data_IF_578825609896
#
_entry.id   IF_578825609896
#
_cell.length_a   1.000
_cell.length_b   1.000
_cell.length_c   1.000
_cell.angle_alpha   90.00
_cell.angle_beta   90.00
_cell.angle_gamma   90.00
#
_symmetry.space_group_name_H-M   'P 1'
#
loop_
_entity.id
_entity.type
_entity.pdbx_description
1 polymer ?
#
# COMPACT_ATOMS: atom_id res chain seq x y z
N UNK A 1 -0.71 -20.94 3.67
CA UNK A 1 -1.21 -20.10 2.75
C UNK A 1 -0.15 -19.72 1.83
N UNK A 2 -0.39 -19.91 0.23
CA UNK A 2 0.12 -19.56 -0.72
C UNK A 2 0.18 -18.35 -1.16
N UNK A 3 0.96 -16.94 -1.17
CA UNK A 3 0.95 -15.84 -1.91
C UNK A 3 1.41 -15.84 -2.84
N UNK A 4 1.60 -14.52 -4.06
CA UNK A 4 2.31 -14.63 -4.79
C UNK A 4 2.81 -12.61 -5.05
N UNK A 5 3.67 -12.05 -4.31
CA UNK A 5 4.75 -10.89 -4.67
C UNK A 5 5.23 -10.92 -5.84
N UNK A 6 4.95 -9.53 -6.79
CA UNK A 6 4.99 -9.06 -8.33
C UNK A 6 5.54 -7.34 -7.86
N UNK A 7 6.16 -7.06 -9.00
CA UNK A 7 6.51 -5.94 -9.46
C UNK A 7 5.84 -5.51 -10.43
N UNK A 8 5.50 -4.35 -10.82
CA UNK A 8 4.59 -3.51 -11.78
C UNK A 8 5.50 -1.68 -11.79
N UNK A 9 5.09 -1.67 -12.65
CA UNK A 9 5.78 0.23 -13.11
C UNK A 9 4.43 0.66 -13.20
N UNK A 10 4.81 1.74 -12.59
CA UNK A 10 3.30 3.18 -12.61
C UNK A 10 4.31 4.33 -13.00
N UNK A 11 3.04 5.04 -14.01
CA UNK A 11 3.62 6.17 -14.54
C UNK A 11 2.17 7.05 -14.89
N UNK A 12 1.92 7.76 -13.56
CA UNK A 12 0.59 8.55 -13.51
C UNK A 12 1.11 9.86 -12.92
N UNK A 13 0.06 11.04 -12.71
CA UNK A 13 -0.21 12.15 -11.94
C UNK A 13 0.08 11.28 -10.34
N UNK A 14 0.51 11.66 -9.01
CA UNK A 14 0.40 11.63 -8.23
C UNK A 14 -0.02 12.91 -7.06
N UNK A 15 -1.26 12.86 -5.82
CA UNK A 15 -0.75 13.68 -4.74
C UNK A 15 -0.04 13.10 -4.12
N UNK A 16 1.11 13.54 -3.48
CA UNK A 16 1.39 13.09 -2.12
C UNK A 16 1.19 14.18 -1.16
N UNK A 17 0.19 13.11 -0.30
CA UNK A 17 0.27 13.71 1.02
C UNK A 17 0.86 14.03 1.93
N UNK A 18 2.23 13.75 2.06
CA UNK A 18 3.41 13.72 2.67
C UNK A 18 3.80 15.32 2.09
N UNK A 19 3.68 15.93 1.91
CA UNK A 19 3.62 17.43 1.20
C UNK A 19 2.66 18.36 1.70
N UNK A 20 3.24 19.40 1.87
CA UNK A 20 2.47 20.70 1.84
C UNK A 20 1.31 21.26 0.96
N UNK A 21 0.10 21.35 1.23
CA UNK A 21 -0.42 21.73 2.53
C UNK A 21 -1.50 20.65 3.07
N UNK A 22 -0.85 19.21 2.42
CA UNK A 22 -1.35 18.09 2.81
C UNK A 22 -1.20 17.42 4.01
N UNK A 23 0.31 17.65 4.13
CA UNK A 23 1.03 16.93 5.64
C UNK A 23 -0.08 17.85 6.78
N UNK A 24 -0.01 18.68 6.99
CA UNK A 24 -1.30 19.65 7.46
C UNK A 24 -2.09 18.60 8.68
N UNK A 25 -2.94 17.94 7.15
CA UNK A 25 -3.98 17.64 8.10
C UNK A 25 -3.57 15.71 7.78
N UNK A 26 -1.77 15.37 8.49
CA UNK A 26 -1.79 13.93 8.32
C UNK A 26 -2.48 12.78 9.42
N UNK A 27 -3.12 13.28 10.63
CA UNK A 27 -3.86 12.87 11.26
C UNK A 27 -5.43 12.52 10.46
N UNK A 28 -5.62 13.21 9.58
CA UNK A 28 -6.71 12.79 8.94
C UNK A 28 -6.68 11.97 7.72
N UNK A 29 -5.50 11.56 7.27
CA UNK A 29 -4.96 10.56 6.02
C UNK A 29 -4.56 9.46 7.13
N UNK A 30 -4.10 9.55 8.29
CA UNK A 30 -3.53 8.14 9.09
C UNK A 30 -4.39 7.59 10.38
N UNK A 31 -5.69 7.57 9.88
CA UNK A 31 -7.00 7.31 10.82
C UNK A 31 -6.67 5.98 10.44
N UNK A 32 -6.59 4.87 11.66
CA UNK A 32 -6.85 3.72 11.46
C UNK A 32 -7.87 2.62 11.12
N UNK A 33 -9.36 3.05 11.42
CA UNK A 33 -10.46 2.48 10.80
C UNK A 33 -11.42 3.56 10.36
N UNK A 34 -11.57 4.47 10.43
CA UNK A 34 -11.77 5.60 9.58
C UNK A 34 -11.28 6.03 8.37
N UNK A 35 -12.31 5.59 7.45
CA UNK A 35 -11.67 5.59 5.62
C UNK A 35 -12.70 6.65 4.87
N UNK A 36 -13.32 7.64 6.18
CA UNK A 36 -14.49 8.50 4.88
C UNK A 36 -13.61 9.51 4.35
N UNK A 37 -13.23 10.21 5.03
CA UNK A 37 -12.20 11.10 4.41
C UNK A 37 -11.62 10.83 2.92
N UNK A 38 -10.56 9.78 3.56
CA UNK A 38 -9.54 9.01 2.72
C UNK A 38 -10.35 8.42 1.18
N UNK A 39 -11.63 8.17 1.24
CA UNK A 39 -12.52 7.60 0.48
C UNK A 39 -12.88 8.94 -0.64
N UNK A 40 -13.26 9.99 0.13
CA UNK A 40 -13.53 11.13 -0.55
C UNK A 40 -12.76 11.53 -1.05
N UNK A 41 -11.07 11.81 -0.04
CA UNK A 41 -10.18 12.46 -1.36
C UNK A 41 -9.76 11.87 -2.32
N UNK A 42 -10.01 10.41 -2.52
CA UNK A 42 -9.77 9.32 -3.89
C UNK A 42 -11.13 9.68 -4.36
N UNK A 43 -12.52 10.28 -4.43
CA UNK A 43 -12.84 10.53 -5.65
C UNK A 43 -12.80 11.71 -5.93
N UNK A 44 -12.45 12.57 -5.42
CA UNK A 44 -12.00 13.81 -5.94
C UNK A 44 -10.71 14.15 -6.88
N UNK A 45 -9.81 13.26 -6.50
CA UNK A 45 -8.94 12.54 -7.17
C UNK A 45 -9.00 12.21 -8.77
N UNK A 46 -10.27 11.42 -8.80
CA UNK A 46 -10.58 10.48 -10.20
C UNK A 46 -11.15 11.73 -10.57
N UNK A 47 -12.17 12.41 -9.97
CA UNK A 47 -12.57 13.81 -10.70
C UNK A 47 -11.76 14.67 -11.07
N UNK A 48 -10.84 14.78 -10.99
CA UNK A 48 -9.52 15.77 -11.40
C UNK A 48 -8.34 15.03 -12.04
N UNK A 49 -8.81 13.95 -12.74
CA UNK A 49 -7.91 12.85 -13.31
C UNK A 49 -6.74 12.56 -12.99
N UNK A 50 -6.45 12.84 -11.89
CA UNK A 50 -5.31 11.99 -10.96
C UNK A 50 -5.38 10.62 -10.78
N UNK A 51 -4.20 10.10 -11.19
CA UNK A 51 -4.02 8.54 -11.16
C UNK A 51 -3.28 7.97 -10.50
N UNK A 52 -3.20 8.44 -9.10
CA UNK A 52 -2.91 8.19 -8.09
C UNK A 52 -2.36 9.03 -6.78
N UNK A 53 -2.39 8.16 -5.54
CA UNK A 53 -2.09 8.76 -4.08
C UNK A 53 -1.54 8.30 -3.32
N UNK A 54 0.08 9.29 -2.91
CA UNK A 54 1.48 8.47 -1.94
C UNK A 54 0.85 9.13 -1.09
N UNK A 55 0.95 8.31 -0.23
CA UNK A 55 0.62 8.61 1.38
C UNK A 55 1.64 7.43 2.25
N UNK A 56 1.46 7.99 3.84
CA UNK A 56 2.36 7.14 4.59
C UNK A 56 1.26 5.70 5.61
N UNK A 57 2.09 4.21 5.50
CA UNK A 57 1.58 3.70 5.81
C UNK A 57 1.18 3.81 7.41
N UNK A 58 -0.05 2.87 7.79
CA UNK A 58 -0.78 3.66 8.53
C UNK A 58 -0.70 2.03 9.74
N UNK A 59 0.08 0.86 8.67
CA UNK A 59 -0.17 -0.31 9.43
C UNK A 59 1.61 -0.93 9.54
N UNK A 60 2.83 -0.13 8.99
CA UNK A 60 4.01 0.09 8.89
C UNK A 60 4.78 0.75 10.45
N UNK A 61 5.14 0.09 11.42
CA UNK A 61 5.67 1.03 12.33
C UNK A 61 6.89 1.78 12.58
N UNK A 62 7.43 1.44 11.01
CA UNK A 62 8.24 2.37 10.25
C UNK A 62 8.19 3.21 9.76
N UNK A 63 8.49 4.51 9.33
CA UNK A 63 8.27 5.52 8.33
C UNK A 63 8.08 4.83 7.08
N UNK A 64 7.02 4.53 6.03
CA UNK A 64 7.35 3.73 4.77
C UNK A 64 5.55 4.50 4.02
N UNK A 65 5.50 4.21 3.06
CA UNK A 65 4.79 4.49 2.26
C UNK A 65 4.09 3.58 1.30
N UNK A 66 2.83 4.37 0.79
CA UNK A 66 1.92 3.22 0.13
C UNK A 66 1.52 4.46 -1.12
N UNK A 67 0.88 3.36 -2.31
CA UNK A 67 0.21 4.20 -3.75
C UNK A 67 -1.02 3.63 -3.67
N UNK A 68 -1.93 4.26 -3.62
CA UNK A 68 -3.27 4.25 -3.92
C UNK A 68 -3.57 4.65 -5.48
N UNK A 69 -3.23 3.50 -5.93
CA UNK A 69 -3.45 3.41 -7.80
C UNK A 69 -5.08 3.64 -8.07
N UNK A 70 -5.41 4.79 -8.61
CA UNK A 70 -7.33 5.20 -8.72
C UNK A 70 -7.56 4.56 -10.12
N UNK A 71 -6.75 4.54 -11.58
CA UNK A 71 -7.47 4.11 -12.56
C UNK A 71 -5.81 3.04 -13.12
N UNK A 72 -7.17 2.00 -13.85
CA UNK A 72 -5.92 1.34 -14.54
C UNK A 72 -4.55 1.92 -15.68
N UNK A 73 -4.88 2.60 -15.98
CA UNK A 73 -4.44 3.65 -16.89
C UNK A 73 -3.41 4.42 -16.33
N UNK A 74 -2.82 4.08 -14.81
CA UNK A 74 -1.53 4.30 -14.07
C UNK A 74 -0.85 3.29 -14.32
N UNK A 75 -1.00 2.49 -14.69
CA UNK A 75 0.12 1.39 -15.26
C UNK A 75 0.49 1.91 -16.43
N UNK A 76 2.24 1.58 -16.18
CA UNK A 76 3.17 1.99 -17.15
C UNK A 76 3.31 1.08 -18.21
N UNK A 77 2.70 -0.45 -17.75
CA UNK A 77 3.21 -1.41 -19.01
C UNK A 77 1.57 -2.42 -18.14
N UNK A 78 1.16 -2.93 -19.51
CA UNK A 78 -0.26 -4.32 -19.09
C UNK A 78 -0.10 -5.36 -18.86
N UNK A 79 1.54 -5.85 -18.12
CA UNK A 79 1.59 -6.96 -17.83
C UNK A 79 2.53 -6.54 -16.67
N UNK A 80 2.44 -7.04 -15.49
CA UNK A 80 3.57 -7.06 -14.30
C UNK A 80 5.13 -7.06 -14.63
N UNK A 81 6.33 -7.22 -14.13
CA UNK A 81 7.36 -7.64 -14.34
C UNK A 81 7.50 -9.23 -14.47
N UNK A 82 8.13 -10.18 -14.78
CA UNK A 82 8.08 -11.38 -15.03
C UNK A 82 8.51 -11.99 -14.05
N UNK A 83 9.45 -11.47 -12.98
CA UNK A 83 10.17 -11.88 -11.97
C UNK A 83 8.85 -11.63 -10.72
N UNK A 84 8.26 -13.23 -10.52
CA UNK A 84 7.42 -13.02 -9.07
C UNK A 84 8.22 -14.24 -8.46
N UNK A 85 7.61 -13.59 -6.92
CA UNK A 85 7.77 -14.19 -5.62
C UNK A 85 6.79 -15.01 -4.79
N UNK A 86 6.87 -16.47 -4.99
CA UNK A 86 5.63 -17.41 -4.29
C UNK A 86 6.74 -17.02 -2.26
N UNK A 87 5.33 -16.75 -1.79
CA UNK A 87 5.37 -16.60 -0.02
C UNK A 87 4.51 -17.93 0.24
N UNK A 88 4.63 -18.73 1.34
CA UNK A 88 3.88 -19.33 2.16
C UNK A 88 3.85 -18.73 3.55
N UNK A 89 2.78 -17.95 3.88
CA UNK A 89 2.22 -17.53 4.78
C UNK A 89 1.65 -18.72 5.75
N UNK A 90 2.82 -18.84 7.40
CA UNK A 90 1.48 -19.47 8.25
C UNK A 90 0.92 -18.36 9.23
N UNK A 91 -0.24 -18.57 9.90
CA UNK A 91 -0.78 -17.57 10.93
C UNK A 91 -1.25 -18.70 11.98
N UNK A 92 -0.38 -18.23 13.02
CA UNK A 92 -0.39 -18.83 14.30
C UNK A 92 -1.35 -17.88 15.69
N UNK A 93 -1.56 -18.40 17.17
CA UNK A 93 -1.99 -17.66 17.60
C UNK A 93 -1.39 -16.35 18.22
N UNK A 94 0.34 -16.78 17.73
CA UNK A 94 1.35 -15.66 18.89
C UNK A 94 2.48 -15.25 17.80
N UNK A 95 1.98 -15.78 16.34
CA UNK A 95 3.07 -15.64 15.35
C UNK A 95 2.86 -15.50 13.91
N UNK A 96 3.20 -15.21 13.37
CA UNK A 96 2.71 -15.07 11.55
C UNK A 96 4.31 -15.16 10.96
N UNK A 97 4.28 -15.86 9.80
CA UNK A 97 5.10 -16.14 9.37
C UNK A 97 5.78 -16.34 8.14
N UNK A 98 6.52 -15.35 6.69
CA UNK A 98 6.22 -15.40 5.69
C UNK A 98 7.68 -16.49 5.24
N UNK A 99 7.88 -16.81 4.40
CA UNK A 99 8.26 -17.89 4.11
C UNK A 99 8.80 -18.25 2.45
N UNK A 100 10.10 -17.82 1.91
CA UNK A 100 10.36 -17.86 0.20
C UNK A 100 11.64 -18.87 0.30
N UNK A 101 11.59 -19.47 -0.51
CA UNK A 101 13.47 -20.47 -0.60
C UNK A 101 14.33 -20.22 0.83
N UNK A 102 15.33 -19.25 0.88
CA UNK A 102 16.06 -19.59 2.10
C UNK A 102 16.14 -17.79 2.50
N UNK A 103 15.05 -17.50 2.61
CA UNK A 103 14.13 -16.39 3.25
C UNK A 103 13.26 -16.52 3.92
N UNK A 104 13.21 -15.74 5.33
CA UNK A 104 12.03 -16.13 6.16
C UNK A 104 11.93 -14.51 6.81
N UNK A 105 10.89 -14.27 7.24
CA UNK A 105 10.08 -13.02 7.37
C UNK A 105 9.09 -13.48 9.18
N UNK A 106 9.30 -12.66 10.51
CA UNK A 106 8.65 -13.20 11.87
C UNK A 106 7.94 -11.92 12.06
N UNK A 107 6.78 -12.01 12.65
CA UNK A 107 6.27 -11.01 13.22
C UNK A 107 5.43 -11.62 14.40
N UNK A 108 4.96 -10.98 15.41
CA UNK A 108 4.19 -11.27 16.92
C UNK A 108 2.96 -11.14 16.20
N UNK A 109 1.54 -11.96 16.43
CA UNK A 109 0.11 -11.56 16.30
C UNK A 109 -0.34 -11.76 17.34
N UNK A 110 0.36 -11.22 18.73
CA UNK A 110 -0.33 -10.86 19.92
C UNK A 110 -0.85 -9.56 20.14
N UNK A 111 -1.13 -8.63 18.70
CA UNK A 111 -1.33 -7.58 18.50
C UNK A 111 -2.64 -7.12 18.03
N UNK A 112 -3.19 -7.99 16.97
CA UNK A 112 -4.33 -8.43 15.88
C UNK A 112 -5.50 -8.99 17.01
#
# INVERSE_FOLDING_TARGET
MTHTAFRVEVATLVVDLQRPSFDADAAIWQHPTDYTLTQQFARTAREADVGGILYQSVRDPQPSWCLALLTPAGFAKPKPHAERQTWYLTVSLHEVTLRRDTESMQFSAEGW
#
